data_IF_834289238035
#
_entry.id   IF_834289238035
#
_cell.length_a   1.000
_cell.length_b   1.000
_cell.length_c   1.000
_cell.angle_alpha   90.00
_cell.angle_beta   90.00
_cell.angle_gamma   90.00
#
_symmetry.space_group_name_H-M   'P 1'
#
loop_
_entity.id
_entity.type
_entity.pdbx_description
1 polymer ?
#
# COMPACT_ATOMS: atom_id res chain seq x y z
N UNK A 1 9.22 4.15 -6.46
CA UNK A 1 7.42 3.98 -6.48
C UNK A 1 7.53 2.84 -5.82
N UNK A 2 6.49 3.42 -4.55
CA UNK A 2 6.42 2.45 -3.27
C UNK A 2 5.04 2.17 -3.38
N UNK A 3 4.32 0.65 -3.26
CA UNK A 3 3.31 0.66 -2.35
C UNK A 3 3.87 -0.61 -1.85
N UNK A 4 4.20 -0.15 -0.52
CA UNK A 4 4.92 -1.07 0.38
C UNK A 4 5.97 -1.67 0.46
N UNK A 5 7.22 -1.28 1.17
CA UNK A 5 8.19 -2.42 1.14
C UNK A 5 8.48 -3.94 1.31
N UNK A 6 7.82 -4.56 0.61
CA UNK A 6 7.35 -5.50 0.61
C UNK A 6 8.17 -6.79 -0.58
N UNK A 7 9.75 -7.23 0.11
CA UNK A 7 10.42 -7.82 -0.57
C UNK A 7 11.15 -9.00 -0.06
N UNK A 8 10.75 -9.10 0.94
CA UNK A 8 10.58 -10.36 1.95
C UNK A 8 12.14 -10.84 2.73
N UNK A 9 12.68 -9.35 3.19
CA UNK A 9 13.47 -9.50 3.87
C UNK A 9 13.36 -8.59 5.29
N UNK A 10 13.79 -9.05 6.69
CA UNK A 10 13.38 -8.35 7.45
C UNK A 10 14.07 -6.86 7.52
N UNK A 11 13.34 -5.78 8.16
CA UNK A 11 13.75 -4.71 8.18
C UNK A 11 13.75 -4.56 9.75
N UNK A 12 14.86 -3.33 10.47
CA UNK A 12 15.22 -3.14 11.17
C UNK A 12 13.97 -2.02 11.65
N UNK A 13 13.79 -1.73 12.80
CA UNK A 13 12.93 -0.72 13.34
C UNK A 13 13.15 0.11 13.04
N UNK A 14 14.17 1.21 12.85
CA UNK A 14 14.78 2.21 12.57
C UNK A 14 15.30 2.50 11.15
N UNK A 15 14.37 1.96 9.58
CA UNK A 15 14.84 2.10 8.79
C UNK A 15 13.86 2.56 8.12
N UNK A 16 13.75 3.78 7.48
CA UNK A 16 13.75 4.91 6.79
C UNK A 16 13.16 4.43 5.24
N UNK A 17 12.22 4.20 5.13
CA UNK A 17 11.18 3.93 3.86
C UNK A 17 11.18 4.96 2.96
N UNK A 18 11.13 5.42 1.63
CA UNK A 18 11.24 6.83 1.19
C UNK A 18 11.05 5.86 -0.36
N UNK A 19 10.76 6.87 -1.39
CA UNK A 19 10.55 7.07 -2.53
C UNK A 19 11.49 5.93 -3.73
N UNK A 20 12.54 5.89 -2.84
CA UNK A 20 13.62 5.01 -3.65
C UNK A 20 13.06 3.30 -3.42
N UNK A 21 12.31 3.02 -2.92
CA UNK A 21 11.69 2.03 -2.49
C UNK A 21 10.91 1.23 -3.75
N UNK A 22 10.82 0.39 -3.42
CA UNK A 22 10.33 -0.64 -4.66
C UNK A 22 9.60 -1.85 -3.89
N UNK A 23 8.36 -2.27 -4.01
CA UNK A 23 7.79 -4.05 -4.00
C UNK A 23 8.25 -4.34 -4.66
N UNK A 24 8.76 -5.81 -4.46
CA UNK A 24 9.13 -6.66 -5.42
C UNK A 24 7.91 -7.72 -5.98
N UNK A 25 7.78 -7.56 -7.20
CA UNK A 25 6.50 -8.36 -7.57
C UNK A 25 6.65 -10.16 -7.53
N UNK A 26 7.61 -10.60 -7.41
CA UNK A 26 7.46 -12.02 -7.24
C UNK A 26 7.40 -12.16 -6.03
N UNK A 27 8.02 -11.43 -5.03
CA UNK A 27 7.90 -11.72 -3.43
C UNK A 27 6.11 -11.68 -2.92
N UNK A 28 5.23 -10.44 -3.99
CA UNK A 28 4.32 -10.25 -3.48
C UNK A 28 3.09 -11.51 -4.00
N UNK A 29 3.87 -12.04 -5.24
CA UNK A 29 2.89 -13.04 -5.85
C UNK A 29 3.29 -14.22 -4.57
N UNK A 30 4.57 -14.70 -4.71
CA UNK A 30 4.88 -16.17 -3.66
C UNK A 30 3.91 -16.07 -2.89
N UNK A 31 3.83 -14.57 -1.68
CA UNK A 31 3.39 -14.57 -0.50
C UNK A 31 1.85 -14.59 -0.43
N UNK A 32 1.34 -14.62 -1.77
CA UNK A 32 -0.20 -14.11 -2.32
C UNK A 32 -0.58 -13.22 -1.80
N UNK A 33 -0.02 -12.08 -1.52
CA UNK A 33 -0.29 -10.19 -1.52
C UNK A 33 -0.66 -9.80 -2.30
N UNK A 34 -1.59 -10.00 -2.80
CA UNK A 34 -2.88 -9.62 -4.57
C UNK A 34 -2.89 -8.60 -4.66
N UNK A 35 -3.19 -8.02 -3.50
CA UNK A 35 -3.69 -6.46 -3.39
C UNK A 35 -2.65 -5.57 -3.35
N UNK A 36 -1.51 -5.98 -2.92
CA UNK A 36 0.28 -5.17 -2.75
C UNK A 36 0.58 -5.45 -4.87
N UNK A 37 0.77 -7.03 -4.84
CA UNK A 37 0.88 -7.09 -6.05
C UNK A 37 0.29 -6.23 -6.92
N UNK A 38 -1.14 -6.07 -7.75
CA UNK A 38 -1.96 -5.32 -7.88
C UNK A 38 -1.63 -3.91 -8.23
N UNK A 39 -1.40 -3.10 -7.25
CA UNK A 39 -0.80 -2.12 -7.34
C UNK A 39 0.63 -1.64 -7.72
N UNK A 40 2.16 -2.31 -7.42
CA UNK A 40 2.82 -2.36 -8.20
C UNK A 40 2.67 -2.23 -9.34
N UNK A 41 2.21 -3.21 -9.61
CA UNK A 41 1.86 -3.58 -11.39
C UNK A 41 1.05 -2.28 -12.17
N UNK A 42 0.26 -2.19 -11.43
CA UNK A 42 -0.53 -0.68 -12.25
C UNK A 42 0.58 0.29 -12.04
N UNK A 43 1.22 0.21 -10.75
CA UNK A 43 1.99 1.61 -10.56
C UNK A 43 3.13 1.71 -12.40
N UNK A 44 3.62 0.72 -11.85
CA UNK A 44 4.91 0.41 -13.35
C UNK A 44 4.38 0.76 -14.28
N UNK A 45 2.76 0.36 -15.01
CA UNK A 45 2.43 0.35 -16.10
C UNK A 45 2.13 1.59 -16.26
N UNK A 46 1.51 2.55 -15.55
CA UNK A 46 1.33 3.87 -15.43
C UNK A 46 2.60 4.49 -16.25
N UNK A 47 3.77 4.20 -15.30
CA UNK A 47 4.98 4.65 -15.62
C UNK A 47 6.06 4.49 -17.15
N UNK A 48 5.55 3.71 -17.52
CA UNK A 48 6.18 2.59 -18.71
C UNK A 48 5.05 3.76 -19.34
N UNK A 49 3.87 3.25 -19.53
CA UNK A 49 3.07 4.57 -20.45
C UNK A 49 3.51 6.04 -20.34
N UNK A 50 3.46 7.11 -19.10
CA UNK A 50 3.89 8.13 -19.12
C UNK A 50 5.21 8.64 -19.64
N UNK A 51 6.02 7.73 -19.92
CA UNK A 51 7.75 7.83 -20.70
C UNK A 51 7.34 7.49 -22.28
N UNK A 52 6.87 6.67 -22.01
CA UNK A 52 6.32 6.69 -23.79
C UNK A 52 5.32 8.07 -24.35
N UNK A 53 4.51 8.33 -23.23
CA UNK A 53 3.78 9.19 -24.18
C UNK A 53 4.47 11.04 -24.09
N UNK A 54 5.74 11.31 -22.93
CA UNK A 54 5.96 12.32 -22.77
C UNK A 54 4.59 13.14 -21.50
N UNK A 55 4.50 12.21 -20.74
CA UNK A 55 3.53 13.09 -19.84
C UNK A 55 3.87 13.11 -18.47
N UNK A 56 3.90 14.63 -18.14
CA UNK A 56 4.27 14.54 -16.86
C UNK A 56 2.89 14.06 -16.00
N UNK A 57 3.69 12.85 -15.02
CA UNK A 57 3.39 12.30 -14.18
C UNK A 57 3.83 12.67 -12.60
N UNK A 58 2.68 12.63 -11.77
CA UNK A 58 3.08 12.37 -10.04
C UNK A 58 2.26 11.20 -9.73
N UNK A 59 2.39 10.49 -8.39
CA UNK A 59 2.01 9.63 -7.71
C UNK A 59 1.54 9.99 -6.63
N UNK A 60 0.70 9.75 -5.44
CA UNK A 60 0.73 9.68 -4.38
C UNK A 60 0.19 8.32 -3.92
N UNK A 61 1.19 8.28 -2.68
CA UNK A 61 1.24 6.54 -2.22
C UNK A 61 1.03 6.60 -0.82
N UNK A 62 -0.64 7.01 -0.38
CA UNK A 62 -1.17 6.62 0.44
C UNK A 62 -0.34 5.34 2.03
N UNK A 63 -0.47 5.19 3.26
CA UNK A 63 -0.87 4.37 3.97
C UNK A 63 -2.26 4.35 4.33
N UNK A 64 -2.52 4.17 5.57
CA UNK A 64 -4.20 3.98 6.35
C UNK A 64 -4.97 5.91 5.91
N UNK A 65 -5.58 5.35 5.38
CA UNK A 65 -6.67 6.84 4.67
C UNK A 65 -7.79 7.19 5.95
N UNK A 66 -7.16 7.72 6.97
CA UNK A 66 -8.61 7.99 8.20
C UNK A 66 -8.93 9.39 8.02
N UNK A 67 -10.20 9.83 8.31
CA UNK A 67 -11.12 11.26 8.35
C UNK A 67 -12.46 11.26 8.64
N UNK A 68 -12.72 12.62 8.35
CA UNK A 68 -14.05 12.99 7.99
C UNK A 68 -14.60 12.00 7.18
N UNK A 69 -15.69 11.52 6.89
CA UNK A 69 -16.51 10.76 6.22
C UNK A 69 -17.71 12.11 4.87
N UNK A 70 -17.53 12.06 3.98
CA UNK A 70 -18.68 12.99 2.60
C UNK A 70 -19.30 12.34 2.57
N UNK A 71 -19.35 10.90 2.94
CA UNK A 71 -20.95 9.56 2.54
C UNK A 71 -20.94 8.94 3.78
N UNK A 72 -22.20 8.25 3.91
CA UNK A 72 -22.23 7.32 4.65
C UNK A 72 -22.24 5.94 4.50
N UNK A 73 -20.75 5.83 3.75
CA UNK A 73 -20.41 4.64 3.37
C UNK A 73 -18.74 4.29 3.75
N UNK A 74 -18.73 3.26 4.49
CA UNK A 74 -16.97 3.45 5.00
C UNK A 74 -15.76 2.58 4.50
N UNK A 75 -14.78 3.27 4.24
CA UNK A 75 -13.50 2.53 3.44
C UNK A 75 -13.06 1.58 4.42
N UNK A 76 -12.48 0.95 3.82
CA UNK A 76 -11.48 0.15 4.61
C UNK A 76 -10.72 0.17 5.92
N UNK A 77 -10.58 1.50 5.86
CA UNK A 77 -9.39 1.89 7.15
C UNK A 77 -10.07 2.56 7.70
N UNK A 78 -11.38 3.18 7.69
CA UNK A 78 -12.25 3.46 8.71
C UNK A 78 -12.99 2.58 9.37
N UNK A 79 -13.34 1.69 8.44
CA UNK A 79 -13.98 0.58 8.73
C UNK A 79 -13.55 -0.33 10.00
N UNK A 80 -11.61 -0.66 9.78
CA UNK A 80 -10.75 -1.27 11.10
C UNK A 80 -10.93 -0.26 12.30
N UNK A 81 -10.81 0.94 12.14
CA UNK A 81 -10.94 1.89 13.48
C UNK A 81 -12.18 1.65 13.85
N UNK A 82 -13.44 1.77 13.29
CA UNK A 82 -14.78 1.90 13.91
C UNK A 82 -14.64 0.29 14.55
N UNK A 83 -14.35 -0.94 13.83
CA UNK A 83 -14.30 -1.90 15.04
C UNK A 83 -13.15 -1.65 16.34
N UNK A 84 -11.88 -1.16 15.91
CA UNK A 84 -11.44 -1.04 17.59
C UNK A 84 -12.55 -0.16 18.17
N UNK A 85 -13.37 0.23 17.91
CA UNK A 85 -13.43 0.98 19.21
C UNK A 85 -15.09 0.56 19.34
N UNK A 86 -15.58 -0.13 18.71
CA UNK A 86 -16.69 -0.64 19.11
C UNK A 86 -16.53 -2.40 19.90
N UNK A 87 -15.34 -2.61 20.19
CA UNK A 87 -14.04 -3.38 21.16
C UNK A 87 -13.50 -4.69 20.52
N UNK A 88 -13.56 -4.58 18.97
CA UNK A 88 -12.86 -5.90 18.45
C UNK A 88 -11.62 -5.50 18.37
N UNK A 89 -11.16 -7.02 19.14
CA UNK A 89 -9.54 -7.04 19.37
C UNK A 89 -8.61 -6.83 18.10
N UNK A 90 -7.41 -6.26 18.10
CA UNK A 90 -7.00 -6.68 16.89
C UNK A 90 -6.29 -8.04 16.72
N UNK A 91 -5.95 -8.49 15.55
CA UNK A 91 -5.23 -9.96 15.50
C UNK A 91 -3.84 -9.70 15.62
N UNK A 92 -3.11 -10.71 17.07
CA UNK A 92 -1.96 -10.77 17.48
C UNK A 92 -1.33 -11.69 16.05
N UNK A 93 -1.24 -11.38 14.49
CA UNK A 93 -0.30 -11.55 13.92
C UNK A 93 0.56 -10.52 13.05
N UNK A 94 1.65 -10.51 13.16
CA UNK A 94 3.07 -9.72 12.52
C UNK A 94 3.20 -10.57 11.73
N UNK A 95 3.32 -9.71 10.70
CA UNK A 95 3.66 -10.33 8.89
C UNK A 95 4.90 -10.10 9.18
#
# INVERSE_FOLDING_TARGET
MVSIAFYGKPQAPDVLVDESWFSDPFFCEKSKLWYTLSKTLAEEAAWKLTRENGTDMVTVNPGWVIGPLLRPTLNLSVEKVLKLLKGETFPNKTH
#
